data_IF_646244413416
#
_entry.id   IF_646244413416
#
_cell.length_a   1.000
_cell.length_b   1.000
_cell.length_c   1.000
_cell.angle_alpha   90.00
_cell.angle_beta   90.00
_cell.angle_gamma   90.00
#
_symmetry.space_group_name_H-M   'P 1'
#
loop_
_entity.id
_entity.type
_entity.pdbx_description
1 polymer ?
#
# COMPACT_ATOMS: atom_id res chain seq x y z
N UNK A 1 4.68 28.09 -12.16
CA UNK A 1 4.61 27.59 -10.64
C UNK A 1 4.11 26.46 -11.15
N UNK A 2 4.26 25.04 -10.42
CA UNK A 2 4.02 24.15 -10.55
C UNK A 2 2.75 23.49 -8.70
N UNK A 3 3.49 23.77 -8.03
CA UNK A 3 2.64 23.94 -6.94
C UNK A 3 1.79 24.98 -6.06
N UNK A 4 0.74 24.85 -5.45
CA UNK A 4 -0.41 25.49 -5.17
C UNK A 4 -1.19 24.91 -4.33
N UNK A 5 -1.46 26.13 -3.66
CA UNK A 5 -2.06 25.77 -2.00
C UNK A 5 -3.58 26.18 -2.37
N UNK A 6 -4.58 25.18 -1.92
CA UNK A 6 -5.81 25.73 -1.86
C UNK A 6 -6.57 25.30 -0.24
N UNK A 7 -6.97 26.07 0.32
CA UNK A 7 -7.26 25.25 1.99
C UNK A 7 -6.10 24.93 2.22
N UNK A 8 -6.31 24.11 3.04
CA UNK A 8 -5.56 22.98 3.79
C UNK A 8 -4.94 22.04 2.73
N UNK A 9 -4.64 21.95 1.62
CA UNK A 9 -4.09 21.17 0.68
C UNK A 9 -3.06 22.13 -0.01
N UNK A 10 -1.81 22.05 0.27
CA UNK A 10 -0.42 21.82 -1.38
C UNK A 10 -0.91 20.71 -2.37
N UNK A 11 -1.04 20.87 -3.63
CA UNK A 11 -0.80 20.06 -4.66
C UNK A 11 -0.14 20.99 -6.10
N UNK A 12 0.15 19.59 -6.88
CA UNK A 12 0.72 19.76 -8.12
C UNK A 12 -0.41 20.03 -9.27
N UNK A 13 -0.45 21.03 -9.70
CA UNK A 13 -1.77 20.99 -11.01
C UNK A 13 -0.90 20.57 -12.55
N UNK A 14 -0.03 20.71 -12.07
CA UNK A 14 1.03 20.29 -13.71
C UNK A 14 2.18 19.47 -13.88
N UNK A 15 1.65 18.11 -13.66
CA UNK A 15 2.35 16.96 -13.60
C UNK A 15 3.15 16.91 -15.13
N UNK A 16 2.58 17.36 -15.72
CA UNK A 16 3.98 17.40 -17.03
C UNK A 16 4.47 18.13 -17.10
N UNK A 17 3.90 19.57 -17.18
CA UNK A 17 4.86 20.69 -16.91
C UNK A 17 6.02 20.41 -15.49
N UNK A 18 5.72 19.60 -14.53
CA UNK A 18 6.87 19.04 -13.22
C UNK A 18 7.92 18.07 -14.21
N UNK A 19 7.40 17.58 -14.71
CA UNK A 19 8.20 15.94 -15.13
C UNK A 19 9.00 16.31 -16.39
N UNK A 20 8.50 17.81 -17.33
CA UNK A 20 9.45 17.90 -18.59
C UNK A 20 10.60 19.28 -18.17
N UNK A 21 10.38 19.88 -16.75
CA UNK A 21 11.40 20.62 -16.07
C UNK A 21 12.73 19.63 -15.18
N UNK A 22 12.43 18.35 -14.82
CA UNK A 22 13.52 17.26 -14.23
C UNK A 22 13.74 16.45 -16.30
N UNK A 23 13.10 16.74 -17.17
CA UNK A 23 13.90 16.42 -18.44
C UNK A 23 13.36 14.65 -18.39
N UNK A 24 12.19 14.41 -17.93
CA UNK A 24 11.83 13.61 -17.20
C UNK A 24 10.70 12.83 -19.02
N UNK A 25 11.33 11.81 -19.41
CA UNK A 25 9.86 11.35 -21.15
C UNK A 25 9.12 10.78 -20.10
N UNK A 26 7.58 10.86 -20.36
CA UNK A 26 6.57 10.89 -19.55
C UNK A 26 6.01 9.25 -20.71
N UNK A 27 6.31 8.48 -20.15
CA UNK A 27 4.93 7.16 -20.31
C UNK A 27 4.03 7.16 -18.88
N UNK A 28 2.90 7.01 -19.14
CA UNK A 28 1.67 6.87 -18.47
C UNK A 28 1.89 5.21 -17.58
N UNK A 29 2.65 4.43 -18.31
CA UNK A 29 2.70 2.75 -18.20
C UNK A 29 3.83 2.95 -16.85
N UNK A 30 4.69 3.82 -16.55
CA UNK A 30 5.37 3.42 -16.01
C UNK A 30 5.66 4.30 -14.59
N UNK A 31 4.15 4.60 -14.35
CA UNK A 31 4.57 5.87 -13.26
C UNK A 31 2.67 5.38 -12.63
N UNK A 32 2.63 5.16 -11.02
CA UNK A 32 1.77 4.62 -10.10
C UNK A 32 1.29 6.18 -9.22
N UNK A 33 0.34 6.59 -8.96
CA UNK A 33 0.21 7.35 -7.77
C UNK A 33 -0.47 6.62 -6.51
N UNK A 34 0.29 7.21 -5.35
CA UNK A 34 -0.18 6.24 -4.08
C UNK A 34 -0.25 7.98 -3.20
N UNK A 35 -1.34 7.49 -2.92
CA UNK A 35 -1.70 8.41 -1.29
C UNK A 35 -2.02 7.80 -0.75
N UNK A 36 -1.29 7.58 0.28
CA UNK A 36 -1.43 7.71 2.16
C UNK A 36 -1.81 8.32 2.65
N UNK A 37 -2.51 8.16 3.58
CA UNK A 37 -2.34 8.95 5.18
C UNK A 37 -1.47 8.71 6.64
N UNK A 38 -0.79 9.36 7.43
CA UNK A 38 0.25 8.73 8.42
C UNK A 38 -0.53 9.62 9.63
N UNK A 39 -0.33 9.67 11.11
CA UNK A 39 -1.07 10.26 12.31
C UNK A 39 -1.09 11.83 12.06
N UNK A 40 -0.21 12.13 11.21
CA UNK A 40 -0.38 13.95 11.54
C UNK A 40 -0.11 14.15 9.49
N UNK A 41 -0.42 13.45 9.00
CA UNK A 41 -0.41 14.13 7.05
C UNK A 41 -1.26 13.27 6.89
N UNK A 42 -1.73 13.65 5.16
CA UNK A 42 -1.93 12.87 4.08
C UNK A 42 -1.04 13.09 3.02
N UNK A 43 -0.72 12.51 2.45
CA UNK A 43 0.30 12.64 0.92
C UNK A 43 0.36 12.12 -0.39
N UNK A 44 -0.14 12.46 -1.46
CA UNK A 44 0.00 12.06 -2.55
C UNK A 44 1.21 12.21 -3.36
N UNK A 45 1.64 10.83 -3.96
CA UNK A 45 3.22 10.90 -4.40
C UNK A 45 2.79 10.29 -5.68
N UNK A 46 3.55 10.30 -7.18
CA UNK A 46 4.00 9.57 -7.91
C UNK A 46 5.33 8.91 -8.04
N UNK A 47 5.25 7.56 -8.26
CA UNK A 47 6.24 6.92 -8.44
C UNK A 47 6.50 6.16 -9.68
N UNK A 48 7.67 5.88 -10.09
CA UNK A 48 8.13 5.74 -11.17
C UNK A 48 8.43 4.04 -11.15
N UNK A 49 7.62 3.24 -11.93
CA UNK A 49 8.33 2.13 -12.10
C UNK A 49 9.06 1.90 -12.69
N UNK A 50 10.73 1.05 -12.22
CA UNK A 50 11.59 1.10 -11.70
C UNK A 50 12.45 1.86 -11.18
N UNK A 51 11.71 2.28 -10.16
CA UNK A 51 12.75 4.08 -9.31
C UNK A 51 13.98 3.98 -9.76
N UNK A 52 13.82 4.35 -11.02
CA UNK A 52 14.99 4.72 -11.83
C UNK A 52 14.61 6.77 -11.62
N UNK A 53 13.33 7.33 -11.40
CA UNK A 53 13.38 8.52 -10.51
C UNK A 53 12.65 8.50 -9.29
N UNK A 54 13.37 9.74 -8.60
CA UNK A 54 12.30 9.73 -7.42
C UNK A 54 11.46 9.95 -7.43
N UNK A 55 10.48 9.98 -5.91
CA UNK A 55 9.18 9.99 -6.44
C UNK A 55 8.78 11.98 -6.24
N UNK A 56 7.72 11.95 -6.93
CA UNK A 56 7.69 13.08 -7.45
C UNK A 56 6.21 13.38 -6.22
N UNK A 57 6.75 14.60 -5.25
CA UNK A 57 5.26 14.75 -4.05
C UNK A 57 4.00 15.40 -4.91
N UNK A 58 3.13 15.17 -5.40
CA UNK A 58 1.92 15.61 -5.70
C UNK A 58 1.14 16.34 -4.75
N UNK A 59 1.12 16.17 -4.16
CA UNK A 59 0.07 16.69 -2.58
C UNK A 59 0.08 16.51 -1.27
N UNK A 60 -0.30 17.24 -0.82
CA UNK A 60 0.26 17.32 0.75
C UNK A 60 -1.08 17.87 1.70
N UNK A 61 -1.48 17.44 2.59
CA UNK A 61 -1.77 17.97 3.79
C UNK A 61 -1.90 17.38 5.32
N UNK A 62 -1.61 18.53 6.31
CA UNK A 62 -1.43 18.11 7.68
C UNK A 62 -2.59 18.14 8.39
N UNK A 63 -3.88 18.36 7.52
CA UNK A 63 -5.45 18.73 8.51
C UNK A 63 -6.52 17.68 7.57
N UNK A 64 -5.84 17.24 6.00
CA UNK A 64 -7.13 16.27 5.77
C UNK A 64 -6.24 14.85 6.20
N UNK A 65 -7.55 14.29 6.07
CA UNK A 65 -7.64 12.75 6.57
C UNK A 65 -8.49 11.90 5.49
N UNK A 66 -7.62 10.38 5.76
CA UNK A 66 -7.86 9.40 4.83
C UNK A 66 -9.83 9.02 5.07
N UNK A 67 -10.52 10.03 4.22
CA UNK A 67 -12.12 9.80 4.05
C UNK A 67 -12.47 9.95 2.48
N UNK A 68 -13.33 9.46 2.42
CA UNK A 68 -14.31 9.84 1.06
C UNK A 68 -13.46 10.98 0.10
N UNK A 69 -14.23 12.24 0.88
CA UNK A 69 -14.56 13.39 0.45
C UNK A 69 -12.84 14.10 0.11
N UNK A 70 -12.34 13.84 1.20
CA UNK A 70 -10.84 14.30 1.24
C UNK A 70 -9.97 13.66 -0.19
N UNK A 71 -10.05 12.36 0.02
CA UNK A 71 -9.87 11.49 -1.65
C UNK A 71 -9.85 11.79 -2.83
N UNK A 72 -11.23 12.69 -2.66
CA UNK A 72 -11.83 12.81 -3.95
C UNK A 72 -11.59 14.21 -4.02
N UNK A 73 -11.64 15.29 -3.57
CA UNK A 73 -11.00 16.33 -3.73
C UNK A 73 -9.72 16.24 -3.94
N UNK A 74 -8.26 15.51 -3.31
CA UNK A 74 -7.15 15.39 -3.83
C UNK A 74 -6.93 14.87 -4.86
N UNK A 75 -7.34 13.89 -5.56
CA UNK A 75 -7.91 13.32 -6.81
C UNK A 75 -8.28 14.47 -7.57
N UNK A 76 -9.26 14.95 -7.64
CA UNK A 76 -9.68 16.07 -8.08
C UNK A 76 -8.72 16.97 -8.72
N UNK A 77 -8.59 17.66 -7.57
CA UNK A 77 -7.19 18.72 -7.72
C UNK A 77 -5.78 18.23 -8.54
N UNK A 78 -5.58 17.13 -8.06
CA UNK A 78 -4.17 16.24 -8.67
C UNK A 78 -4.58 16.12 -10.33
N UNK A 79 -5.65 15.99 -10.88
CA UNK A 79 -5.97 14.78 -11.83
C UNK A 79 -6.89 15.75 -12.89
N UNK A 80 -7.18 17.05 -12.66
CA UNK A 80 -8.08 17.82 -13.14
C UNK A 80 -7.47 18.31 -14.68
N UNK A 81 -6.17 17.78 -14.99
CA UNK A 81 -5.85 18.55 -16.33
C UNK A 81 -4.97 17.29 -16.88
N UNK A 82 -5.15 15.83 -16.25
CA UNK A 82 -4.16 14.82 -16.68
C UNK A 82 -4.65 13.94 -17.36
N UNK A 83 -4.65 13.42 -18.58
CA UNK A 83 -5.27 12.39 -19.63
C UNK A 83 -4.45 11.06 -19.09
N UNK A 84 -3.49 10.98 -18.25
CA UNK A 84 -3.22 9.82 -17.77
C UNK A 84 -4.21 8.71 -16.94
N UNK A 85 -5.19 9.36 -16.19
CA UNK A 85 -6.25 9.07 -15.24
C UNK A 85 -6.99 8.72 -16.39
N UNK A 86 -7.85 8.80 -17.50
CA UNK A 86 -8.58 8.93 -18.06
C UNK A 86 -8.60 7.11 -18.66
N UNK A 87 -7.37 5.99 -18.29
CA UNK A 87 -7.16 5.47 -18.83
C UNK A 87 -7.34 4.13 -17.69
N UNK A 88 -8.24 3.22 -18.17
CA UNK A 88 -8.74 2.31 -17.47
C UNK A 88 -8.37 0.90 -17.91
N UNK A 89 -7.90 0.86 -19.10
CA UNK A 89 -7.46 -0.59 -19.23
C UNK A 89 -6.06 -0.63 -19.04
N UNK A 90 -5.38 -1.82 -18.20
CA UNK A 90 -4.18 -1.92 -18.37
C UNK A 90 -3.84 -3.05 -18.84
N UNK A 91 -2.53 -3.27 -19.73
CA UNK A 91 -2.26 -4.20 -19.83
C UNK A 91 -2.13 -5.24 -18.97
N UNK A 92 -2.27 -6.64 -18.65
CA UNK A 92 -1.76 -7.74 -18.35
C UNK A 92 -0.34 -7.78 -18.01
N UNK A 93 0.79 -7.24 -16.99
CA UNK A 93 1.87 -7.67 -17.16
C UNK A 93 2.25 -9.29 -17.52
N UNK A 94 2.66 -9.62 -18.64
CA UNK A 94 3.22 -10.89 -19.38
C UNK A 94 4.27 -11.69 -18.63
N UNK A 95 5.11 -10.98 -18.66
CA UNK A 95 6.72 -11.06 -18.07
C UNK A 95 6.84 -10.35 -16.86
N UNK A 96 7.83 -11.15 -15.79
CA UNK A 96 8.43 -10.16 -14.98
C UNK A 96 10.12 -10.38 -15.51
N UNK A 97 10.43 -10.05 -16.56
CA UNK A 97 11.96 -10.14 -17.33
C UNK A 97 12.79 -8.63 -16.34
N UNK A 98 13.96 -9.53 -15.72
CA UNK A 98 14.61 -8.74 -15.23
C UNK A 98 15.28 -7.62 -16.02
N UNK A 99 15.27 -6.70 -15.33
CA UNK A 99 15.57 -5.03 -16.06
C UNK A 99 14.81 -3.94 -17.15
N UNK A 100 13.45 -4.58 -17.06
CA UNK A 100 12.75 -4.00 -17.61
C UNK A 100 11.82 -2.78 -16.86
N UNK A 101 11.14 -3.36 -16.09
CA UNK A 101 10.74 -2.56 -14.94
C UNK A 101 10.31 -3.16 -13.53
N UNK A 102 11.36 -2.25 -12.87
CA UNK A 102 11.69 -2.24 -10.88
C UNK A 102 12.81 -3.29 -11.09
N UNK A 103 13.05 -4.65 -11.33
CA UNK A 103 13.91 -5.58 -11.16
C UNK A 103 15.15 -5.80 -12.10
N UNK A 104 16.46 -4.96 -10.82
CA UNK A 104 17.54 -4.68 -11.56
C UNK A 104 18.53 -5.71 -11.56
N UNK A 105 17.64 -6.81 -10.65
CA UNK A 105 18.81 -7.91 -10.86
C UNK A 105 17.45 -9.12 -10.47
N UNK A 106 17.93 -10.11 -11.35
CA UNK A 106 17.18 -11.16 -11.10
C UNK A 106 16.82 -11.56 -9.74
N UNK A 107 15.39 -11.59 -9.10
CA UNK A 107 15.33 -11.59 -8.04
C UNK A 107 15.63 -12.96 -7.53
N UNK A 108 16.75 -12.97 -5.96
CA UNK A 108 17.12 -14.21 -5.84
C UNK A 108 16.38 -14.93 -4.88
N UNK A 109 14.80 -14.25 -5.03
CA UNK A 109 14.12 -14.72 -3.76
C UNK A 109 12.81 -14.94 -4.99
N UNK A 110 11.88 -15.86 -5.00
CA UNK A 110 10.93 -16.65 -5.44
C UNK A 110 9.72 -15.04 -5.22
N UNK A 111 8.69 -15.10 -6.39
CA UNK A 111 7.62 -13.77 -5.94
C UNK A 111 7.02 -13.89 -5.14
N UNK A 112 6.88 -14.71 -3.93
CA UNK A 112 6.23 -14.73 -2.83
C UNK A 112 7.26 -14.45 -1.66
N UNK A 113 8.37 -14.05 -1.73
CA UNK A 113 9.54 -13.27 -1.00
C UNK A 113 9.67 -12.35 -1.41
N UNK A 114 9.10 -11.56 -2.43
CA UNK A 114 9.17 -9.90 -2.27
C UNK A 114 8.46 -9.35 -1.50
N UNK A 115 9.05 -8.33 -1.04
CA UNK A 115 9.28 -7.44 0.16
C UNK A 115 8.11 -6.90 0.36
N UNK A 116 6.59 -7.34 0.76
CA UNK A 116 5.52 -6.53 1.38
C UNK A 116 5.78 -5.26 1.92
N UNK A 117 4.79 -4.24 1.38
CA UNK A 117 5.08 -3.25 1.98
C UNK A 117 5.41 -2.62 3.12
N UNK A 118 5.80 -1.27 3.03
CA UNK A 118 6.68 -0.81 4.73
C UNK A 118 5.70 -1.38 6.31
N UNK A 119 6.10 -1.87 6.80
CA UNK A 119 6.42 -2.64 8.34
C UNK A 119 4.82 -2.64 8.57
N UNK A 120 4.67 -1.12 8.70
CA UNK A 120 3.52 -0.39 8.93
C UNK A 120 2.73 -0.87 8.55
N UNK A 121 2.03 -0.75 7.45
CA UNK A 121 1.34 -0.96 6.59
C UNK A 121 0.70 -2.91 6.66
N UNK A 122 1.38 -3.91 6.79
CA UNK A 122 1.34 -5.51 7.05
C UNK A 122 0.75 -5.23 8.27
N UNK A 123 1.51 -4.63 9.71
CA UNK A 123 1.17 -4.44 10.86
C UNK A 123 -0.24 -3.99 11.05
N UNK A 124 -0.75 -3.09 10.21
CA UNK A 124 -2.48 -2.28 10.10
C UNK A 124 -3.43 -3.42 9.86
N UNK A 125 -2.90 -4.01 8.40
CA UNK A 125 -3.62 -4.74 7.74
C UNK A 125 -4.30 -6.67 8.69
N UNK A 126 -2.62 -6.93 9.67
CA UNK A 126 -3.01 -7.46 10.67
C UNK A 126 -3.92 -7.22 11.65
N UNK A 127 -3.41 -5.80 12.62
CA UNK A 127 -4.77 -6.04 13.50
C UNK A 127 -6.28 -5.70 12.66
N UNK A 128 -6.25 -5.23 11.69
CA UNK A 128 -7.67 -5.18 11.29
C UNK A 128 -8.41 -6.69 11.01
N UNK A 129 -7.28 -7.73 10.93
CA UNK A 129 -7.82 -9.47 10.57
C UNK A 129 -7.94 -9.68 11.41
N UNK A 130 -7.14 -9.67 12.40
CA UNK A 130 -7.92 -10.05 13.98
C UNK A 130 -8.82 -9.65 14.71
N UNK A 131 -9.16 -8.29 14.34
CA UNK A 131 -10.11 -7.57 15.42
C UNK A 131 -11.70 -8.01 14.68
N UNK A 132 -11.48 -8.52 12.82
CA UNK A 132 -12.43 -9.01 12.33
C UNK A 132 -12.61 -10.18 12.48
N UNK A 133 -11.69 -11.11 13.42
CA UNK A 133 -12.39 -12.84 13.65
C UNK A 133 -13.45 -12.84 14.49
N UNK A 134 -14.31 -14.14 14.02
CA UNK A 134 -14.85 -14.48 15.17
C UNK A 134 -14.41 -14.72 17.06
N UNK A 135 -14.68 -14.10 17.60
CA UNK A 135 -14.29 -14.23 19.61
C UNK A 135 -13.92 -15.72 19.79
N UNK A 136 -14.58 -16.65 19.07
CA UNK A 136 -14.80 -17.83 19.18
C UNK A 136 -14.06 -19.33 18.07
N UNK A 137 -13.76 -18.47 17.09
CA UNK A 137 -13.34 -18.87 15.70
C UNK A 137 -12.25 -19.56 16.34
N UNK A 138 -11.56 -21.10 14.99
CA UNK A 138 -10.64 -21.94 15.43
C UNK A 138 -9.54 -20.77 15.10
N UNK A 139 -9.17 -20.59 14.14
CA UNK A 139 -8.48 -19.33 13.83
C UNK A 139 -7.94 -18.14 15.48
N UNK A 140 -8.94 -17.75 15.41
CA UNK A 140 -8.43 -17.12 16.91
C UNK A 140 -8.10 -18.16 18.17
N UNK A 141 -8.63 -19.17 18.85
CA UNK A 141 -8.02 -20.07 19.24
C UNK A 141 -6.77 -20.58 18.87
N UNK A 142 -6.35 -20.48 18.04
CA UNK A 142 -4.97 -21.04 17.31
C UNK A 142 -4.66 -19.76 17.55
N UNK A 143 -4.82 -18.55 17.38
CA UNK A 143 -3.44 -17.49 17.81
C UNK A 143 -3.34 -17.37 19.31
N UNK A 144 -4.02 -17.72 20.38
CA UNK A 144 -4.48 -17.94 21.68
C UNK A 144 -2.70 -18.98 22.05
N UNK A 145 -3.33 -19.57 21.43
CA UNK A 145 -2.36 -21.18 21.28
C UNK A 145 -0.91 -20.77 20.79
N UNK A 146 -0.68 -20.42 19.95
CA UNK A 146 1.07 -19.94 19.13
C UNK A 146 1.63 -18.66 19.94
N UNK A 147 0.37 -17.61 20.50
CA UNK A 147 0.97 -16.68 20.95
C UNK A 147 0.92 -16.37 22.77
N UNK A 148 1.20 -17.96 23.46
CA UNK A 148 1.11 -18.08 25.09
C UNK A 148 1.34 -16.35 26.00
N UNK A 149 2.78 -15.92 25.47
CA UNK A 149 2.59 -14.95 26.07
C UNK A 149 2.43 -13.43 25.45
N UNK A 150 1.45 -13.65 24.86
CA UNK A 150 0.12 -12.39 24.41
C UNK A 150 -1.33 -12.49 25.21
N UNK A 151 -1.73 -11.81 25.70
CA UNK A 151 -2.72 -11.97 27.12
C UNK A 151 -3.96 -12.00 25.53
N UNK A 152 -5.05 -12.78 25.99
CA UNK A 152 -6.23 -12.37 24.76
C UNK A 152 -7.04 -10.90 24.55
N UNK A 153 -6.48 -10.01 25.33
CA UNK A 153 -7.08 -8.38 25.00
C UNK A 153 -5.73 -8.14 24.03
N UNK A 154 -4.64 -8.24 24.25
CA UNK A 154 -3.53 -8.53 23.23
C UNK A 154 -3.78 -8.27 21.45
N UNK A 155 -4.32 -9.95 21.87
CA UNK A 155 -4.72 -10.69 20.64
C UNK A 155 -6.10 -9.93 19.79
N UNK A 156 -6.97 -9.56 20.83
CA UNK A 156 -8.26 -9.11 20.12
C UNK A 156 -8.10 -7.88 19.80
N UNK A 157 -6.97 -6.81 20.08
CA UNK A 157 -6.97 -5.67 19.66
C UNK A 157 -5.48 -5.63 18.75
N UNK A 158 -5.25 -6.63 18.16
CA UNK A 158 -4.72 -6.77 17.07
C UNK A 158 -2.79 -6.95 17.10
N UNK A 159 -2.91 -6.45 18.44
CA UNK A 159 -1.06 -6.20 18.70
C UNK A 159 -0.19 -7.51 18.58
N UNK A 160 0.46 -7.40 17.42
CA UNK A 160 1.81 -7.78 17.44
C UNK A 160 2.68 -7.00 16.90
N UNK A 161 3.77 -8.46 17.40
CA UNK A 161 5.12 -7.69 16.62
C UNK A 161 5.49 -7.94 15.08
N UNK A 162 6.25 -7.10 14.22
CA UNK A 162 6.69 -7.81 12.74
C UNK A 162 7.40 -9.24 13.04
N UNK A 163 8.18 -9.40 13.69
CA UNK A 163 8.88 -11.15 14.12
C UNK A 163 7.72 -11.86 14.01
N UNK A 164 6.33 -11.62 15.19
CA UNK A 164 5.06 -12.24 15.21
C UNK A 164 4.94 -12.54 13.87
N UNK A 165 4.22 -11.81 13.52
CA UNK A 165 3.40 -11.50 12.40
C UNK A 165 4.22 -12.28 10.86
N UNK A 166 5.29 -12.45 10.65
CA UNK A 166 6.59 -13.16 9.84
C UNK A 166 6.17 -14.60 10.32
N UNK A 167 6.41 -14.95 11.53
CA UNK A 167 6.37 -16.52 11.94
C UNK A 167 5.09 -17.27 11.59
N UNK A 168 3.94 -15.95 11.77
CA UNK A 168 2.53 -16.84 11.94
C UNK A 168 2.38 -16.95 10.34
N UNK A 169 2.60 -16.05 9.71
CA UNK A 169 2.09 -16.26 8.06
C UNK A 169 3.10 -17.54 7.26
N UNK A 170 4.63 -17.40 7.89
CA UNK A 170 5.34 -18.45 7.65
C UNK A 170 4.24 -20.20 8.38
N UNK A 171 3.58 -20.14 9.04
CA UNK A 171 3.26 -21.21 9.33
C UNK A 171 1.82 -21.97 9.17
N UNK A 172 2.16 -23.24 8.16
CA UNK A 172 1.03 -23.87 7.46
C UNK A 172 -0.26 -24.39 8.25
N UNK A 173 -0.02 -24.65 9.46
CA UNK A 173 -1.43 -24.76 10.39
C UNK A 173 -2.33 -23.71 10.72
N UNK A 174 -1.70 -22.54 10.30
CA UNK A 174 -2.26 -21.20 10.44
C UNK A 174 -3.19 -21.05 9.30
N UNK A 175 -3.18 -21.60 8.16
CA UNK A 175 -4.03 -21.26 6.85
C UNK A 175 -5.20 -22.63 6.54
N UNK A 176 -4.29 -23.69 7.74
CA UNK A 176 -5.74 -24.61 8.04
C UNK A 176 -6.79 -24.44 8.83
N UNK A 177 -6.37 -23.49 10.03
CA UNK A 177 -7.60 -22.64 11.01
C UNK A 177 -8.26 -22.04 10.62
N UNK A 178 -7.76 -21.51 9.11
CA UNK A 178 -8.89 -20.44 8.53
C UNK A 178 -10.09 -20.87 7.78
N UNK A 179 -11.44 -20.49 8.00
CA UNK A 179 -12.32 -20.59 6.58
C UNK A 179 -12.15 -19.96 5.34
N UNK A 180 -12.84 -20.48 4.50
CA UNK A 180 -12.51 -19.98 3.27
C UNK A 180 -12.19 -18.33 3.16
N UNK A 181 -13.73 -17.50 3.25
CA UNK A 181 -13.44 -16.59 3.75
C UNK A 181 -12.11 -15.62 4.35
N UNK A 182 -11.35 -16.07 5.38
CA UNK A 182 -10.42 -15.64 5.87
C UNK A 182 -8.76 -15.85 5.41
N UNK A 183 -8.96 -17.11 4.64
CA UNK A 183 -8.02 -17.39 3.19
C UNK A 183 -7.63 -16.63 2.69
N UNK A 184 -8.78 -16.64 1.87
CA UNK A 184 -9.00 -15.15 0.48
C UNK A 184 -9.09 -13.83 1.07
N UNK A 185 -9.00 -13.03 2.32
CA UNK A 185 -8.46 -12.49 3.04
C UNK A 185 -7.35 -12.19 3.32
N UNK A 186 -6.20 -13.43 3.80
CA UNK A 186 -5.37 -13.51 3.63
C UNK A 186 -4.12 -13.84 2.78
N UNK A 187 -4.68 -14.63 1.55
CA UNK A 187 -4.13 -14.37 0.30
C UNK A 187 -3.45 -13.38 -0.76
N UNK A 188 -4.69 -11.74 -0.02
CA UNK A 188 -4.08 -10.92 -0.50
C UNK A 188 -2.95 -9.82 0.05
N UNK A 189 -2.39 -10.48 0.71
CA UNK A 189 -0.81 -10.37 1.67
C UNK A 189 0.37 -10.78 1.38
#
# INVERSE_FOLDING_TARGET
QFFYKDGNLVFCNDVQGLKKCFDIEYDPSEWRLFIYSSKTSLKAILMHIGNSFASLPLGHSVHLEENYNDLSMILEKIMSRDLHWTKSDWSLRGALTPGEKNVINTTLLPPEKVLSPPLHIKLGFMKQFIKSLPKYGECFRYLCSKFPKLSEVKLKEGVFTGPGIRKLLSDSLFSETMGDKEKRSVELF
#
